data_IF_146653171137
#
_entry.id   IF_146653171137
#
_cell.length_a   1.000
_cell.length_b   1.000
_cell.length_c   1.000
_cell.angle_alpha   90.00
_cell.angle_beta   90.00
_cell.angle_gamma   90.00
#
_symmetry.space_group_name_H-M   'P 1'
#
loop_
_entity.id
_entity.type
_entity.pdbx_description
1 polymer ?
#
# COMPACT_ATOMS: atom_id res chain seq x y z
N UNK A 1 -15.45 -5.56 38.98
CA UNK A 1 -16.48 -4.28 38.27
C UNK A 1 -16.02 -2.99 38.65
N UNK A 2 -15.41 -1.96 39.89
CA UNK A 2 -15.20 -1.32 39.78
C UNK A 2 -13.38 -0.54 39.07
N UNK A 3 -12.93 -1.34 39.21
CA UNK A 3 -11.41 -0.92 38.37
C UNK A 3 -11.55 -1.24 36.97
N UNK A 4 -11.91 -1.49 35.98
CA UNK A 4 -12.71 -1.47 35.00
C UNK A 4 -13.98 0.09 34.49
N UNK A 5 -14.57 0.36 35.11
CA UNK A 5 -15.17 1.62 35.33
C UNK A 5 -13.92 2.93 35.88
N UNK A 6 -13.45 2.56 36.19
CA UNK A 6 -12.12 3.90 36.76
C UNK A 6 -11.24 3.95 35.70
N UNK A 7 -10.94 2.91 34.31
CA UNK A 7 -10.33 3.04 33.51
C UNK A 7 -11.09 3.43 32.85
N UNK A 8 -12.10 3.36 32.63
CA UNK A 8 -12.94 3.81 31.22
C UNK A 8 -12.95 5.69 31.70
N UNK A 9 -13.52 5.81 32.44
CA UNK A 9 -13.38 7.34 33.43
C UNK A 9 -12.31 8.03 32.42
N UNK A 10 -11.30 7.52 33.02
CA UNK A 10 -10.05 8.17 32.95
C UNK A 10 -9.33 8.24 31.11
N UNK A 11 -10.10 7.08 30.55
CA UNK A 11 -9.82 7.38 29.39
C UNK A 11 -11.06 8.41 28.20
N UNK A 12 -11.97 8.24 28.95
CA UNK A 12 -12.80 9.22 28.93
C UNK A 12 -12.34 10.70 29.26
N UNK A 13 -11.66 10.99 30.50
CA UNK A 13 -10.96 12.33 30.47
C UNK A 13 -9.71 12.51 29.41
N UNK A 14 -8.87 11.73 29.57
CA UNK A 14 -8.22 11.98 28.29
C UNK A 14 -8.68 12.24 26.94
N UNK A 15 -9.27 11.31 26.73
CA UNK A 15 -10.24 11.93 25.35
C UNK A 15 -10.57 13.20 25.19
N UNK A 16 -11.47 14.01 26.44
CA UNK A 16 -12.14 15.25 26.77
C UNK A 16 -10.55 16.30 26.96
N UNK A 17 -9.73 15.65 27.23
CA UNK A 17 -8.38 16.74 27.28
C UNK A 17 -7.64 16.95 26.27
N UNK A 18 -7.98 16.24 25.23
CA UNK A 18 -7.01 15.93 23.62
C UNK A 18 -8.58 17.11 23.03
N UNK A 19 -9.50 16.58 23.02
CA UNK A 19 -10.26 17.17 22.40
C UNK A 19 -10.36 18.89 22.95
N UNK A 20 -10.20 19.19 23.84
CA UNK A 20 -10.23 20.71 24.30
C UNK A 20 -8.71 21.24 24.18
N UNK A 21 -7.65 20.74 23.99
CA UNK A 21 -6.66 21.23 23.70
C UNK A 21 -6.37 20.94 21.97
N UNK A 22 -6.94 20.68 21.29
CA UNK A 22 -7.46 21.01 19.59
C UNK A 22 -8.38 21.73 19.92
N UNK A 23 -9.48 22.12 20.40
CA UNK A 23 -9.86 23.49 20.26
C UNK A 23 -9.50 24.49 20.76
N UNK A 24 -8.57 25.01 21.16
CA UNK A 24 -7.82 25.77 21.77
C UNK A 24 -6.88 26.48 20.57
N UNK A 25 -6.64 25.58 19.95
CA UNK A 25 -5.54 25.87 18.53
C UNK A 25 -6.55 26.40 17.29
N UNK A 26 -7.34 26.68 17.13
CA UNK A 26 -8.77 26.68 16.21
C UNK A 26 -9.46 27.98 16.45
N UNK A 27 -8.86 29.15 17.68
CA UNK A 27 -10.13 30.29 17.41
C UNK A 27 -8.97 31.25 17.19
N UNK A 28 -8.57 31.66 15.62
CA UNK A 28 -8.47 33.20 15.41
C UNK A 28 -8.04 32.90 13.95
N UNK A 29 -8.74 33.07 13.04
CA UNK A 29 -8.52 33.75 11.81
C UNK A 29 -10.04 33.89 10.82
N UNK A 30 -10.99 34.84 10.65
CA UNK A 30 -11.68 35.09 9.88
C UNK A 30 -12.05 34.07 8.85
N UNK A 31 -13.70 33.88 8.89
CA UNK A 31 -13.90 33.10 7.58
C UNK A 31 -14.10 34.95 6.76
N UNK A 32 -13.49 34.78 4.99
CA UNK A 32 -13.66 36.44 4.26
C UNK A 32 -14.50 35.40 3.18
N UNK A 33 -15.73 36.26 2.66
CA UNK A 33 -16.97 35.52 1.72
C UNK A 33 -15.83 35.20 0.16
N UNK A 34 -16.30 34.22 -0.57
CA UNK A 34 -16.38 34.07 -1.70
C UNK A 34 -17.38 35.12 -2.74
N UNK A 35 -16.67 36.11 -2.62
CA UNK A 35 -17.54 37.17 -3.74
C UNK A 35 -17.49 36.65 -5.00
N UNK A 36 -18.53 36.61 -5.39
CA UNK A 36 -18.39 36.58 -7.26
C UNK A 36 -18.37 37.26 -7.86
N UNK A 37 -17.35 36.57 -8.78
CA UNK A 37 -16.85 36.83 -10.10
C UNK A 37 -17.47 36.31 -11.09
N UNK A 38 -18.19 36.96 -11.75
CA UNK A 38 -18.88 36.84 -13.11
C UNK A 38 -17.84 36.28 -14.32
N UNK A 39 -18.10 35.18 -15.09
CA UNK A 39 -17.69 35.64 -16.27
C UNK A 39 -18.57 34.40 -17.01
N UNK A 40 -20.18 34.74 -18.11
CA UNK A 40 -20.65 34.80 -18.82
C UNK A 40 -20.06 35.06 -20.16
N UNK A 41 -19.90 34.09 -21.38
CA UNK A 41 -20.42 33.38 -21.96
C UNK A 41 -20.08 32.80 -23.11
N UNK A 42 -19.97 31.24 -23.38
CA UNK A 42 -20.89 30.72 -24.52
C UNK A 42 -20.05 30.05 -25.43
N UNK A 43 -20.23 29.22 -26.47
CA UNK A 43 -19.59 27.98 -26.85
C UNK A 43 -19.52 27.65 -28.14
N UNK A 44 -18.79 26.96 -29.05
CA UNK A 44 -18.69 26.17 -30.20
C UNK A 44 -17.70 25.10 -29.57
N UNK A 45 -18.04 23.51 -30.13
CA UNK A 45 -18.04 22.62 -30.75
C UNK A 45 -16.78 21.53 -31.74
N UNK A 46 -17.20 20.49 -31.63
CA UNK A 46 -16.16 19.22 -31.58
C UNK A 46 -15.03 19.35 -32.80
N UNK A 47 -13.98 18.76 -32.37
CA UNK A 47 -13.25 17.62 -32.85
C UNK A 47 -12.11 17.05 -32.34
N UNK A 48 -12.29 15.78 -31.92
CA UNK A 48 -11.90 14.93 -32.53
C UNK A 48 -10.30 14.25 -32.60
N UNK A 49 -9.77 13.41 -31.37
CA UNK A 49 -8.66 12.49 -31.27
C UNK A 49 -6.98 12.91 -31.63
N UNK A 50 -6.55 12.66 -30.68
CA UNK A 50 -5.02 11.44 -31.04
C UNK A 50 -4.38 11.55 -29.58
N UNK A 51 -4.57 9.91 -29.26
CA UNK A 51 -3.51 9.50 -28.04
C UNK A 51 -2.39 8.76 -28.06
N UNK A 52 -1.07 9.23 -28.35
CA UNK A 52 -0.13 8.90 -28.56
C UNK A 52 0.57 9.34 -27.22
N UNK A 53 1.95 8.19 -26.39
CA UNK A 53 2.59 7.44 -26.59
C UNK A 53 2.33 6.82 -25.09
N UNK A 54 1.70 5.60 -25.05
CA UNK A 54 2.20 4.32 -24.28
C UNK A 54 3.13 3.68 -24.18
N UNK A 55 4.44 3.64 -23.13
CA UNK A 55 5.03 2.84 -22.96
C UNK A 55 5.05 0.97 -22.92
N UNK A 56 5.69 0.10 -23.79
CA UNK A 56 5.31 -0.58 -24.40
C UNK A 56 4.83 -1.81 -23.23
N UNK A 57 3.37 -2.35 -23.64
CA UNK A 57 3.18 -3.81 -23.07
C UNK A 57 4.19 -4.87 -22.68
N UNK A 58 4.73 -5.03 -22.00
CA UNK A 58 5.15 -6.80 -21.65
C UNK A 58 3.92 -7.52 -20.93
N UNK A 59 3.63 -8.17 -21.69
CA UNK A 59 2.69 -9.23 -20.56
C UNK A 59 2.02 -9.57 -19.52
N UNK A 60 1.84 -8.72 -18.63
CA UNK A 60 1.40 -9.52 -17.45
C UNK A 60 0.01 -9.52 -17.05
N UNK A 61 -0.37 -10.95 -16.80
CA UNK A 61 -1.61 -11.02 -16.55
C UNK A 61 -2.92 -10.38 -16.11
N UNK A 62 -3.62 -9.63 -17.10
CA UNK A 62 -4.46 -9.17 -16.41
C UNK A 62 -4.98 -8.54 -15.25
N UNK A 63 -4.47 -7.64 -14.21
CA UNK A 63 -4.47 -7.55 -13.00
C UNK A 63 -4.25 -5.85 -13.04
N UNK A 64 -4.75 -4.40 -12.65
CA UNK A 64 -4.44 -3.61 -12.39
C UNK A 64 -2.78 -3.31 -12.03
N UNK A 65 -1.79 -2.93 -11.79
CA UNK A 65 -0.76 -2.79 -11.25
C UNK A 65 -1.10 -1.75 -10.18
N UNK A 66 -0.24 -2.31 -8.91
CA UNK A 66 -0.32 -1.46 -7.36
C UNK A 66 0.61 -0.28 -7.68
N UNK A 67 0.74 0.72 -7.17
CA UNK A 67 1.72 1.48 -7.26
C UNK A 67 2.86 1.11 -6.87
N UNK A 68 4.38 1.61 -7.69
CA UNK A 68 5.46 1.31 -6.99
C UNK A 68 5.83 2.01 -5.44
N UNK A 69 6.19 1.07 -4.69
CA UNK A 69 6.43 1.25 -3.32
C UNK A 69 5.23 1.40 -2.38
N UNK A 70 4.31 0.58 -2.90
CA UNK A 70 3.10 0.60 -2.24
C UNK A 70 2.62 -0.64 -1.25
N UNK A 71 2.72 -0.29 -0.11
CA UNK A 71 2.22 -1.53 0.49
C UNK A 71 1.44 -3.16 -0.14
N UNK A 72 0.57 -2.64 -0.69
CA UNK A 72 -0.43 -3.20 -1.45
C UNK A 72 0.10 -4.14 -2.76
N UNK A 73 1.69 -3.68 -3.12
CA UNK A 73 2.62 -4.51 -4.00
C UNK A 73 3.03 -5.74 -3.60
N UNK A 74 2.68 -6.30 -2.11
CA UNK A 74 2.83 -7.52 -1.25
C UNK A 74 1.38 -8.80 -1.67
N UNK A 75 0.54 -7.75 -2.31
CA UNK A 75 -0.65 -8.96 -2.79
C UNK A 75 -0.06 -9.92 -3.94
N UNK A 76 1.13 -9.38 -4.64
CA UNK A 76 1.71 -10.40 -5.48
C UNK A 76 2.33 -11.83 -5.14
N UNK A 77 2.92 -11.32 -3.92
CA UNK A 77 3.68 -12.51 -3.46
C UNK A 77 2.37 -13.72 -2.98
N UNK A 78 1.47 -13.26 -2.97
CA UNK A 78 0.25 -13.81 -1.98
C UNK A 78 0.15 -15.53 -2.99
N UNK A 79 0.44 -15.68 -4.40
CA UNK A 79 0.55 -16.47 -5.37
C UNK A 79 1.73 -17.59 -5.00
N UNK A 80 2.89 -17.08 -4.04
CA UNK A 80 3.58 -17.85 -3.34
C UNK A 80 2.77 -19.15 -1.71
N UNK A 81 1.91 -18.02 -1.04
CA UNK A 81 1.32 -19.00 -0.07
C UNK A 81 0.57 -19.93 -0.50
N UNK A 82 -0.05 -20.32 -1.83
CA UNK A 82 -0.26 -21.72 -2.27
C UNK A 82 0.32 -22.62 -2.11
N UNK A 83 2.14 -22.29 -2.40
CA UNK A 83 3.34 -22.99 -2.10
C UNK A 83 3.57 -23.77 -0.72
N UNK A 84 3.32 -22.61 0.39
CA UNK A 84 3.21 -23.05 1.37
C UNK A 84 2.50 -24.15 2.42
N UNK A 85 1.55 -23.78 1.93
CA UNK A 85 0.43 -24.92 2.82
C UNK A 85 0.52 -26.33 1.68
N UNK A 86 1.16 -26.64 0.88
CA UNK A 86 1.47 -27.75 0.15
C UNK A 86 2.73 -28.41 0.29
N UNK A 87 3.86 -28.05 0.86
CA UNK A 87 5.48 -27.75 0.45
C UNK A 87 6.15 -27.69 1.70
N UNK A 88 5.08 -26.66 2.46
CA UNK A 88 6.93 -26.45 3.85
C UNK A 88 5.83 -27.36 5.64
N UNK A 89 6.74 -27.73 6.13
CA UNK A 89 7.68 -27.57 6.05
C UNK A 89 8.61 -28.86 5.28
N UNK A 90 9.49 -28.74 4.66
CA UNK A 90 10.29 -29.39 3.71
C UNK A 90 11.76 -29.47 4.15
N UNK A 91 11.98 -30.82 3.67
CA UNK A 91 13.92 -30.71 3.61
C UNK A 91 14.46 -30.45 1.70
N UNK A 92 15.28 -29.59 1.90
CA UNK A 92 16.57 -29.33 0.62
C UNK A 92 16.29 -30.67 -0.29
N UNK A 93 15.97 -30.41 -1.30
CA UNK A 93 16.67 -31.46 -2.29
C UNK A 93 16.02 -30.91 -3.28
N UNK A 94 16.68 -31.94 -4.77
CA UNK A 94 17.15 -31.64 -5.85
C UNK A 94 15.49 -31.03 -6.45
N UNK A 95 14.36 -31.65 -5.95
CA UNK A 95 12.86 -31.65 -6.29
C UNK A 95 12.35 -30.40 -5.44
N UNK A 96 13.16 -29.98 -4.58
CA UNK A 96 12.33 -28.66 -3.65
C UNK A 96 13.95 -28.38 -3.11
N UNK A 97 14.19 -27.57 -4.05
CA UNK A 97 15.88 -26.59 -3.75
C UNK A 97 14.82 -25.23 -2.72
N UNK A 98 13.83 -25.02 -2.82
CA UNK A 98 13.45 -23.75 -2.34
C UNK A 98 12.67 -23.76 -1.28
N UNK A 99 13.34 -24.78 -0.22
CA UNK A 99 12.65 -25.28 1.51
C UNK A 99 13.22 -23.42 1.97
N UNK A 100 14.14 -23.01 1.96
CA UNK A 100 14.60 -22.07 2.57
C UNK A 100 13.58 -20.87 2.35
N UNK A 101 12.23 -21.02 1.80
CA UNK A 101 11.43 -19.67 1.23
C UNK A 101 10.14 -20.51 2.62
N UNK A 102 10.22 -21.39 3.10
CA UNK A 102 8.85 -21.57 3.61
C UNK A 102 9.71 -20.64 4.97
N UNK A 103 10.66 -20.29 5.51
CA UNK A 103 10.85 -19.36 6.57
C UNK A 103 9.68 -17.97 6.50
N UNK A 104 9.06 -17.35 5.53
CA UNK A 104 8.45 -16.18 4.76
C UNK A 104 6.90 -16.90 4.59
N UNK A 105 6.60 -18.05 4.93
CA UNK A 105 4.91 -18.66 5.03
C UNK A 105 4.53 -17.37 6.07
N UNK A 106 4.84 -17.42 7.41
CA UNK A 106 4.72 -16.81 8.53
C UNK A 106 4.47 -15.65 7.73
N UNK A 107 4.36 -14.92 6.78
CA UNK A 107 4.06 -13.68 6.27
C UNK A 107 2.72 -14.02 5.69
N UNK A 108 1.86 -15.02 5.23
CA UNK A 108 1.25 -15.17 4.07
C UNK A 108 -0.25 -14.66 5.02
N UNK A 109 -0.55 -14.83 6.08
CA UNK A 109 -1.72 -13.87 6.63
C UNK A 109 -2.04 -12.63 6.43
N UNK A 110 -0.83 -11.67 6.08
CA UNK A 110 -1.09 -10.45 5.80
C UNK A 110 -1.95 -10.73 4.15
N UNK A 111 -1.96 -11.46 3.50
CA UNK A 111 -2.87 -11.70 2.28
C UNK A 111 -4.06 -11.85 2.48
N UNK A 112 -4.63 -12.31 3.56
CA UNK A 112 -6.42 -12.45 4.00
C UNK A 112 -6.76 -11.27 4.74
N UNK A 113 -5.88 -10.17 5.41
CA UNK A 113 -5.99 -9.23 5.84
C UNK A 113 -5.83 -8.01 4.65
N UNK A 114 -5.02 -8.51 4.01
CA UNK A 114 -4.61 -6.68 2.98
C UNK A 114 -5.50 -6.23 1.82
N UNK A 115 -4.94 -8.37 0.92
CA UNK A 115 -5.07 -8.30 0.05
C UNK A 115 -6.74 -8.10 -0.92
N UNK A 116 -7.22 -8.84 0.16
CA UNK A 116 -8.91 -9.67 -0.67
C UNK A 116 -9.71 -7.97 0.28
N UNK A 117 -9.34 -7.23 1.22
CA UNK A 117 -10.39 -6.35 1.45
C UNK A 117 -9.81 -4.95 1.64
N UNK A 118 -8.34 -4.82 1.51
CA UNK A 118 -8.10 -3.63 1.55
C UNK A 118 -6.89 -2.78 0.36
N UNK A 119 -6.73 -3.77 -0.18
CA UNK A 119 -5.45 -3.46 -1.45
C UNK A 119 -6.42 -3.56 -2.78
N UNK A 120 -6.59 -2.02 -3.50
CA UNK A 120 -7.30 -2.01 -4.89
C UNK A 120 -6.19 -1.01 -5.52
N UNK A 121 -5.98 -1.50 -6.88
CA UNK A 121 -4.84 -0.98 -7.86
C UNK A 121 -5.02 0.28 -7.80
N UNK A 122 -4.46 1.35 -7.50
CA UNK A 122 -4.82 2.94 -7.57
C UNK A 122 -5.98 3.14 -6.51
N UNK A 123 -6.44 2.31 -5.96
CA UNK A 123 -6.86 2.77 -4.46
C UNK A 123 -6.47 3.39 -3.62
N UNK A 124 -7.17 4.20 -2.17
CA UNK A 124 -6.66 5.16 -1.40
C UNK A 124 -5.34 4.31 -0.72
N UNK A 125 -4.83 3.07 0.19
CA UNK A 125 -4.57 2.61 0.76
C UNK A 125 -2.88 2.47 -0.49
N UNK A 126 -3.69 2.33 -1.67
CA UNK A 126 -2.33 2.11 -2.55
C UNK A 126 -1.50 3.09 -2.53
N UNK A 127 -2.27 4.13 -3.00
CA UNK A 127 -1.52 5.82 -3.63
C UNK A 127 -1.08 6.08 -2.36
N UNK A 128 -1.44 6.30 -0.91
CA UNK A 128 -0.81 6.89 0.28
C UNK A 128 0.53 6.42 0.48
N UNK A 129 -0.02 4.91 0.44
CA UNK A 129 1.78 4.16 1.09
C UNK A 129 2.32 4.24 -0.10
N UNK A 130 2.32 4.52 -1.26
CA UNK A 130 3.27 4.72 -2.19
C UNK A 130 4.39 5.77 -1.98
N UNK A 131 3.44 7.22 -1.71
CA UNK A 131 3.32 8.29 -1.66
C UNK A 131 4.27 8.20 -0.39
N UNK A 132 4.10 7.66 0.26
CA UNK A 132 4.80 7.52 1.96
C UNK A 132 5.91 6.76 1.49
N UNK A 133 6.42 5.97 0.73
CA UNK A 133 7.16 5.12 0.51
C UNK A 133 8.57 6.23 -0.19
N UNK A 134 8.03 6.42 -1.02
CA UNK A 134 8.40 7.42 -1.91
C UNK A 134 9.22 8.61 -1.28
N UNK A 135 8.67 9.38 -0.32
CA UNK A 135 9.13 10.02 0.62
C UNK A 135 9.81 10.30 1.76
N UNK A 136 10.49 8.80 2.13
CA UNK A 136 11.24 8.50 3.13
C UNK A 136 11.98 8.02 2.56
N UNK A 137 13.23 9.58 3.21
CA UNK A 137 14.96 9.34 2.79
C UNK A 137 15.42 8.05 3.59
N UNK A 138 14.79 7.25 4.76
CA UNK A 138 15.03 5.96 5.62
C UNK A 138 15.09 5.03 5.38
N UNK A 139 14.55 4.89 4.19
CA UNK A 139 14.91 3.58 3.12
C UNK A 139 16.09 3.66 2.50
N UNK A 140 16.95 3.87 3.35
CA UNK A 140 18.49 4.23 2.84
C UNK A 140 18.79 3.08 1.72
N UNK A 141 19.86 3.66 0.79
CA UNK A 141 20.22 3.13 -0.39
C UNK A 141 20.85 1.47 -0.01
N UNK A 142 21.40 1.33 1.19
CA UNK A 142 21.70 0.06 1.76
C UNK A 142 20.63 -0.90 1.90
N UNK A 143 19.89 -0.44 2.51
CA UNK A 143 19.06 -1.48 2.41
C UNK A 143 17.63 -1.67 1.28
N UNK A 144 18.08 -0.82 0.25
CA UNK A 144 17.43 -0.85 -1.15
C UNK A 144 18.45 -2.16 -1.76
N UNK A 145 19.71 -1.50 -1.89
CA UNK A 145 20.82 -2.32 -2.38
C UNK A 145 20.45 -3.87 -1.79
N UNK A 146 20.08 -3.63 -0.34
CA UNK A 146 20.54 -5.60 -0.12
C UNK A 146 18.92 -6.23 -0.67
N UNK A 147 17.72 -5.67 -0.32
CA UNK A 147 16.55 -5.78 -1.12
C UNK A 147 16.83 -6.09 -3.01
N UNK A 148 17.25 -5.56 -3.93
CA UNK A 148 17.69 -5.82 -4.90
C UNK A 148 18.41 -6.63 -5.00
N UNK A 149 19.05 -6.94 -4.63
CA UNK A 149 20.53 -7.80 -4.47
C UNK A 149 19.64 -9.05 -4.42
N UNK A 150 19.02 -9.29 -3.20
CA UNK A 150 17.98 -10.91 -2.99
C UNK A 150 17.07 -10.75 -3.60
N UNK A 151 16.17 -9.84 -4.62
CA UNK A 151 15.41 -10.21 -5.54
C UNK A 151 16.32 -10.47 -7.09
N UNK A 152 17.36 -10.11 -7.29
CA UNK A 152 17.77 -10.15 -8.44
C UNK A 152 18.93 -11.81 -8.52
N UNK A 153 19.08 -12.08 -7.32
CA UNK A 153 19.61 -13.35 -7.06
C UNK A 153 18.87 -14.28 -7.45
N UNK A 154 17.39 -14.36 -7.28
CA UNK A 154 16.35 -14.90 -7.24
C UNK A 154 15.67 -14.73 -8.67
N UNK A 155 15.61 -13.66 -9.16
CA UNK A 155 14.72 -13.26 -10.54
C UNK A 155 15.05 -14.52 -11.71
N UNK A 156 16.12 -15.15 -12.16
CA UNK A 156 16.47 -16.20 -13.24
C UNK A 156 14.91 -17.35 -12.35
N UNK A 157 14.52 -17.61 -11.27
CA UNK A 157 14.34 -18.96 -10.61
C UNK A 157 12.69 -18.62 -10.54
N UNK A 158 12.40 -17.06 -10.12
CA UNK A 158 10.92 -16.30 -9.98
C UNK A 158 10.26 -16.04 -11.06
N UNK A 159 10.83 -15.96 -12.11
CA UNK A 159 9.97 -16.21 -13.44
C UNK A 159 9.39 -17.22 -14.27
N UNK A 160 9.33 -18.12 -13.51
CA UNK A 160 8.09 -19.29 -13.45
C UNK A 160 7.20 -19.34 -12.39
N UNK A 161 7.13 -18.23 -11.47
CA UNK A 161 6.38 -18.12 -10.42
C UNK A 161 5.79 -16.21 -10.53
N UNK A 162 6.03 -15.46 -11.35
CA UNK A 162 5.77 -14.22 -11.23
C UNK A 162 5.43 -14.44 -12.45
#
# INVERSE_FOLDING_TARGET
>A
MALYRYSKKLFFLFILLNIAVLRAENTEESIEEPTKVSHTEKPTEANEVSPEEAPQTDESDGSAEHANGSICGYCSYCKFCKLCDKDCPCETSKSKPNCHLCKYCKYCYLCSALCDTVCLPGGFVDTFSSAIWNSLPTFDSKMKESVDKDIDSAKEWIKEYL
#
